data_IF_730088787044
#
_entry.id   IF_730088787044
#
_cell.length_a   1.000
_cell.length_b   1.000
_cell.length_c   1.000
_cell.angle_alpha   90.00
_cell.angle_beta   90.00
_cell.angle_gamma   90.00
#
_symmetry.space_group_name_H-M   'P 1'
#
loop_
_entity.id
_entity.type
_entity.pdbx_description
1 polymer ?
#
# COMPACT_ATOMS: atom_id res chain seq x y z
N UNK A 1 -14.61 -43.75 -21.50
CA UNK A 1 -13.99 -42.91 -20.47
C UNK A 1 -14.47 -41.37 -20.45
N UNK A 2 -15.68 -41.43 -19.14
CA UNK A 2 -15.63 -40.08 -19.38
C UNK A 2 -15.24 -39.35 -18.31
N UNK A 3 -13.98 -38.14 -18.68
CA UNK A 3 -13.30 -38.00 -17.47
C UNK A 3 -14.71 -37.04 -16.13
N UNK A 4 -14.29 -37.49 -15.42
CA UNK A 4 -15.53 -36.91 -14.51
C UNK A 4 -14.58 -35.33 -14.55
N UNK A 5 -15.92 -34.23 -14.73
CA UNK A 5 -15.85 -33.20 -14.87
C UNK A 5 -14.54 -32.79 -13.27
N UNK A 6 -13.97 -32.07 -13.40
CA UNK A 6 -12.93 -31.18 -12.48
C UNK A 6 -13.72 -30.33 -11.56
N UNK A 7 -13.80 -31.30 -10.19
CA UNK A 7 -14.34 -31.05 -8.84
C UNK A 7 -14.24 -28.73 -8.57
N UNK A 8 -15.25 -28.32 -8.79
CA UNK A 8 -15.04 -27.18 -9.13
C UNK A 8 -15.04 -26.86 -7.87
N UNK A 9 -13.86 -25.88 -7.47
CA UNK A 9 -13.74 -25.47 -6.06
C UNK A 9 -14.82 -23.84 -6.13
N UNK A 10 -14.87 -23.57 -5.14
CA UNK A 10 -15.91 -22.48 -5.32
C UNK A 10 -15.52 -21.25 -4.86
N UNK A 11 -14.90 -20.14 -5.33
CA UNK A 11 -14.44 -18.76 -4.95
C UNK A 11 -12.63 -19.38 -4.70
N UNK A 12 -12.50 -20.40 -5.27
CA UNK A 12 -10.55 -20.67 -5.83
C UNK A 12 -10.13 -18.98 -5.82
N UNK A 13 -10.49 -18.34 -6.70
CA UNK A 13 -9.80 -17.29 -7.68
C UNK A 13 -9.78 -16.02 -6.26
N UNK A 14 -10.75 -15.57 -5.67
CA UNK A 14 -11.37 -15.05 -4.19
C UNK A 14 -10.64 -15.24 -3.33
N UNK A 15 -10.25 -16.36 -3.34
CA UNK A 15 -8.89 -16.96 -2.16
C UNK A 15 -7.45 -17.21 -2.38
N UNK A 16 -7.14 -17.07 -3.62
CA UNK A 16 -5.87 -16.90 -4.68
C UNK A 16 -5.57 -15.87 -4.33
N UNK A 17 -6.58 -14.42 -4.84
CA UNK A 17 -6.12 -13.01 -4.80
C UNK A 17 -5.84 -12.75 -3.12
N UNK A 18 -7.10 -13.56 -2.13
CA UNK A 18 -6.77 -13.02 -0.72
C UNK A 18 -5.86 -13.59 -0.11
N UNK A 19 -5.20 -14.74 -0.34
CA UNK A 19 -3.67 -15.17 0.02
C UNK A 19 -2.74 -14.42 -0.30
N UNK A 20 -2.69 -13.49 -1.74
CA UNK A 20 -1.58 -12.47 -1.71
C UNK A 20 -1.41 -11.73 -0.74
N UNK A 21 -2.27 -10.96 -0.15
CA UNK A 21 -2.30 -9.83 0.95
C UNK A 21 -1.52 -10.33 1.58
N UNK A 22 -1.44 -11.20 2.93
CA UNK A 22 -0.71 -11.86 4.16
C UNK A 22 0.48 -12.01 3.20
N UNK A 23 0.77 -12.84 2.29
CA UNK A 23 1.95 -12.86 1.54
C UNK A 23 2.93 -11.21 1.09
N UNK A 24 2.00 -10.80 0.49
CA UNK A 24 2.78 -9.53 -0.15
C UNK A 24 3.14 -8.70 1.28
N UNK A 25 2.51 -8.42 2.10
CA UNK A 25 2.47 -7.42 3.23
C UNK A 25 3.89 -7.90 4.27
N UNK A 26 3.72 -8.98 4.51
CA UNK A 26 4.41 -9.60 5.07
C UNK A 26 6.08 -9.89 4.43
N UNK A 27 6.02 -9.91 2.91
CA UNK A 27 7.22 -9.75 2.58
C UNK A 27 7.76 -8.52 2.22
N UNK A 28 6.96 -7.53 2.11
CA UNK A 28 7.52 -6.22 2.14
C UNK A 28 7.61 -5.52 3.56
N UNK A 29 6.59 -5.66 4.38
CA UNK A 29 7.03 -5.77 5.81
C UNK A 29 8.73 -5.93 6.62
N UNK A 30 9.02 -7.29 6.00
CA UNK A 30 10.45 -8.11 6.63
C UNK A 30 11.48 -7.16 5.05
N UNK A 31 11.27 -7.03 4.02
CA UNK A 31 12.09 -6.27 3.48
C UNK A 31 12.43 -5.01 3.45
N UNK A 32 11.15 -3.97 3.39
CA UNK A 32 11.23 -2.73 3.64
C UNK A 32 11.71 -2.22 5.02
N UNK A 33 11.53 -2.99 6.41
CA UNK A 33 12.02 -2.61 7.88
C UNK A 33 13.27 -3.54 7.86
N UNK A 34 13.76 -4.70 7.79
CA UNK A 34 14.92 -5.16 8.61
C UNK A 34 16.07 -5.00 7.68
N UNK A 35 15.41 -5.63 6.48
CA UNK A 35 16.90 -6.00 5.76
C UNK A 35 17.21 -4.82 4.70
N UNK A 36 16.21 -3.62 4.63
CA UNK A 36 16.49 -2.53 3.54
C UNK A 36 16.97 -1.64 4.71
N UNK A 37 16.81 -1.51 6.26
CA UNK A 37 16.63 -0.43 6.80
C UNK A 37 16.48 0.79 6.86
N UNK A 38 15.25 0.81 5.81
CA UNK A 38 14.21 2.19 5.12
C UNK A 38 13.51 2.54 6.29
N UNK A 39 12.77 1.83 6.87
CA UNK A 39 11.74 1.94 8.63
C UNK A 39 12.02 1.71 9.77
N UNK A 40 11.70 2.86 10.64
CA UNK A 40 11.68 4.19 10.60
C UNK A 40 12.26 5.36 9.47
N UNK A 41 11.47 5.80 9.13
CA UNK A 41 11.91 7.25 7.95
C UNK A 41 13.25 7.61 8.64
N UNK A 42 14.43 7.39 8.02
CA UNK A 42 15.59 8.16 8.40
C UNK A 42 15.45 9.41 7.99
N UNK A 43 16.02 10.45 8.90
CA UNK A 43 15.88 12.26 9.37
C UNK A 43 15.88 13.13 7.67
N UNK A 44 15.36 13.90 7.52
CA UNK A 44 15.64 14.55 6.73
C UNK A 44 16.67 15.62 6.98
N UNK A 45 16.99 15.78 7.94
CA UNK A 45 18.44 16.34 8.54
C UNK A 45 19.34 15.35 8.76
N UNK A 46 19.56 14.05 8.14
CA UNK A 46 20.58 13.67 8.16
C UNK A 46 21.94 14.27 7.53
N UNK A 47 23.06 13.94 8.57
CA UNK A 47 24.66 14.27 8.10
C UNK A 47 24.56 13.82 5.98
N UNK A 48 25.69 14.44 5.40
CA UNK A 48 25.93 13.78 4.19
C UNK A 48 26.65 12.40 4.40
N UNK A 49 27.34 11.91 5.50
CA UNK A 49 27.96 10.87 5.64
C UNK A 49 26.83 9.95 6.23
N UNK A 50 26.09 10.12 7.13
CA UNK A 50 24.50 8.70 7.03
C UNK A 50 24.00 8.57 6.09
N UNK A 51 24.06 9.77 5.13
CA UNK A 51 23.18 9.57 4.09
C UNK A 51 24.07 8.58 2.50
N UNK A 52 24.98 8.73 2.74
CA UNK A 52 26.08 8.05 1.56
C UNK A 52 26.22 6.50 2.69
N UNK A 53 26.33 6.37 3.87
CA UNK A 53 26.59 4.96 4.96
C UNK A 53 25.00 3.76 4.24
N UNK A 54 24.13 5.20 4.46
CA UNK A 54 23.19 4.16 4.25
C UNK A 54 22.32 3.96 2.68
N UNK A 55 22.82 5.29 1.98
CA UNK A 55 22.13 4.60 0.17
C UNK A 55 23.38 3.27 -0.08
N UNK A 56 24.41 3.50 0.77
CA UNK A 56 25.25 2.43 0.34
C UNK A 56 25.84 1.03 1.06
N UNK A 57 24.68 0.88 1.95
CA UNK A 57 24.82 -0.25 2.90
C UNK A 57 24.47 -1.92 1.60
N UNK A 58 25.31 -2.61 2.35
CA UNK A 58 25.09 -3.97 1.41
C UNK A 58 23.82 -4.81 1.17
N UNK A 59 22.71 -4.28 1.95
CA UNK A 59 21.56 -4.80 1.79
C UNK A 59 20.40 -4.03 1.05
N UNK A 60 20.75 -2.82 0.46
CA UNK A 60 19.49 -2.27 0.32
C UNK A 60 19.52 -2.04 -0.88
N UNK A 61 20.55 -2.23 -2.32
CA UNK A 61 20.09 -3.07 -3.31
C UNK A 61 19.77 -3.91 -3.46
N UNK A 62 19.54 -5.21 -2.96
CA UNK A 62 19.02 -6.69 -2.89
C UNK A 62 17.25 -6.19 -2.09
N UNK A 63 17.35 -5.73 -1.40
CA UNK A 63 16.57 -5.04 -0.66
C UNK A 63 15.15 -4.18 -1.70
N UNK A 64 15.84 -3.13 -2.91
CA UNK A 64 15.19 -2.71 -3.58
C UNK A 64 14.89 -3.73 -4.51
N UNK A 65 15.90 -4.75 -4.68
CA UNK A 65 15.15 -5.17 -6.33
C UNK A 65 14.16 -6.14 -6.00
N UNK A 66 13.96 -6.84 -4.69
CA UNK A 66 13.01 -7.94 -4.01
C UNK A 66 11.62 -6.88 -4.31
N UNK A 67 11.68 -5.74 -3.54
CA UNK A 67 10.44 -4.86 -3.67
C UNK A 67 10.17 -4.84 -4.89
N UNK A 68 10.51 -4.52 -5.94
CA UNK A 68 10.88 -3.68 -7.24
C UNK A 68 9.78 -5.34 -7.73
N UNK A 69 10.34 -6.56 -7.61
CA UNK A 69 9.62 -7.31 -7.98
C UNK A 69 8.79 -7.62 -7.41
N UNK A 70 8.53 -7.45 -6.11
CA UNK A 70 7.10 -7.17 -5.44
C UNK A 70 5.95 -6.17 -5.79
N UNK A 71 6.07 -5.53 -6.51
CA UNK A 71 5.52 -4.06 -6.96
C UNK A 71 4.20 -5.01 -8.00
N UNK A 72 4.90 -6.02 -8.74
CA UNK A 72 3.40 -6.83 -9.40
C UNK A 72 2.69 -7.64 -8.60
N UNK A 73 2.65 -7.79 -6.89
CA UNK A 73 1.67 -8.24 -5.74
C UNK A 73 0.51 -6.90 -5.47
N UNK A 74 1.11 -5.90 -5.44
CA UNK A 74 0.26 -4.79 -5.05
C UNK A 74 -1.38 -4.80 -5.96
N UNK A 75 -1.12 -4.51 -7.25
CA UNK A 75 -2.22 -4.47 -7.78
C UNK A 75 -3.45 -6.10 -7.48
N UNK A 76 -2.97 -6.99 -7.48
CA UNK A 76 -3.53 -8.67 -7.17
C UNK A 76 -4.17 -8.42 -5.74
N UNK A 77 -3.17 -7.75 -4.82
CA UNK A 77 -3.60 -7.97 -3.08
C UNK A 77 -4.87 -6.64 -2.82
N UNK A 78 -4.92 -5.19 -4.08
CA UNK A 78 -5.75 -4.84 -4.37
C UNK A 78 -6.88 -5.54 -4.75
N UNK A 79 -6.84 -6.32 -5.47
CA UNK A 79 -8.05 -7.10 -6.29
C UNK A 79 -9.37 -7.34 -5.27
N UNK A 80 -8.82 -7.80 -3.85
CA UNK A 80 -9.63 -8.06 -2.81
C UNK A 80 -10.91 -7.04 -3.02
N UNK A 81 -10.49 -5.83 -2.62
CA UNK A 81 -11.74 -4.55 -2.41
C UNK A 81 -12.39 -4.55 -3.96
N UNK A 82 -11.86 -4.48 -4.82
CA UNK A 82 -12.50 -4.56 -6.04
C UNK A 82 -13.56 -5.62 -5.97
N UNK A 83 -13.60 -6.92 -6.14
CA UNK A 83 -14.25 -7.50 -5.71
C UNK A 83 -15.55 -7.25 -4.46
N UNK A 84 -15.15 -6.75 -4.03
CA UNK A 84 -16.50 -6.68 -2.71
C UNK A 84 -17.31 -5.34 -3.33
N UNK A 85 -16.45 -4.26 -3.71
CA UNK A 85 -17.62 -3.11 -4.34
C UNK A 85 -18.48 -3.58 -5.61
N UNK A 86 -18.24 -4.71 -6.17
CA UNK A 86 -18.91 -4.84 -7.36
C UNK A 86 -19.98 -5.78 -6.60
N UNK A 87 -20.10 -6.02 -5.44
CA UNK A 87 -21.27 -6.74 -5.09
C UNK A 87 -22.15 -5.96 -4.46
N UNK A 88 -21.54 -4.21 -4.35
CA UNK A 88 -22.22 -3.50 -3.90
C UNK A 88 -23.01 -2.59 -4.58
N UNK A 89 -24.38 -2.21 -4.22
CA UNK A 89 -25.43 -1.26 -4.93
C UNK A 89 -24.79 0.01 -5.56
N UNK A 90 -23.64 -0.13 -5.89
CA UNK A 90 -22.82 1.31 -6.41
C UNK A 90 -22.81 1.24 -7.71
N UNK A 91 -22.56 2.48 -8.01
CA UNK A 91 -22.11 2.83 -9.75
C UNK A 91 -21.03 2.35 -9.78
N UNK A 92 -20.53 1.37 -10.89
CA UNK A 92 -18.79 0.57 -11.05
C UNK A 92 -17.91 1.97 -10.65
N UNK A 93 -18.16 3.30 -10.79
CA UNK A 93 -17.27 4.51 -11.14
C UNK A 93 -16.04 4.35 -9.90
N UNK A 94 -16.61 3.72 -8.47
CA UNK A 94 -15.85 3.61 -7.35
C UNK A 94 -15.04 3.06 -7.48
N UNK A 95 -15.51 1.36 -7.97
CA UNK A 95 -14.37 0.41 -8.20
C UNK A 95 -13.60 0.91 -9.42
N UNK A 96 -13.65 2.18 -10.87
CA UNK A 96 -12.61 2.32 -11.18
C UNK A 96 -11.81 3.39 -10.46
N UNK A 97 -12.26 3.90 -9.42
CA UNK A 97 -11.28 5.01 -9.29
C UNK A 97 -10.17 4.26 -8.11
N UNK A 98 -11.30 3.31 -7.62
CA UNK A 98 -10.41 2.61 -6.19
C UNK A 98 -8.64 2.04 -7.63
N UNK A 99 -9.13 1.27 -8.43
CA UNK A 99 -7.97 0.44 -9.32
C UNK A 99 -7.41 2.03 -9.75
N UNK A 100 -7.41 2.68 -10.07
CA UNK A 100 -6.65 3.95 -10.88
C UNK A 100 -5.65 4.54 -9.24
N UNK A 101 -6.63 4.88 -8.26
CA UNK A 101 -5.84 5.50 -7.18
C UNK A 101 -4.93 4.83 -6.57
N UNK A 102 -5.36 3.45 -6.46
CA UNK A 102 -4.33 2.22 -6.08
C UNK A 102 -2.85 1.95 -6.88
N UNK A 103 -2.91 2.15 -8.31
CA UNK A 103 -1.86 2.22 -9.11
C UNK A 103 -1.44 3.29 -8.88
N UNK A 104 -1.88 4.55 -9.11
CA UNK A 104 -1.28 5.91 -8.78
C UNK A 104 -0.20 5.68 -7.41
N UNK A 105 -1.24 5.53 -6.44
CA UNK A 105 -0.42 5.24 -5.47
C UNK A 105 0.97 4.24 -5.17
N UNK A 106 0.53 2.96 -5.15
CA UNK A 106 1.90 2.02 -5.76
C UNK A 106 2.89 2.38 -6.93
N UNK A 107 2.87 3.21 -7.74
CA UNK A 107 3.46 3.87 -8.18
C UNK A 107 4.68 4.54 -7.82
N UNK A 108 3.77 5.81 -7.32
CA UNK A 108 4.18 6.74 -6.63
C UNK A 108 5.06 6.38 -5.01
N UNK A 109 3.86 5.65 -4.49
CA UNK A 109 4.95 5.27 -3.03
C UNK A 109 5.61 4.12 -2.74
N UNK A 110 5.69 3.26 -4.06
CA UNK A 110 6.22 2.07 -3.98
C UNK A 110 7.75 2.11 -4.85
N UNK A 111 7.32 2.25 -6.02
CA UNK A 111 8.34 2.34 -7.26
C UNK A 111 8.97 3.34 -7.25
N UNK A 112 8.66 4.53 -7.93
CA UNK A 112 9.92 5.21 -6.90
C UNK A 112 10.77 5.81 -5.89
N UNK A 113 10.48 5.18 -4.97
CA UNK A 113 11.74 5.17 -3.81
C UNK A 113 12.54 3.53 -4.37
N UNK A 114 11.64 2.66 -5.05
CA UNK A 114 13.10 1.96 -4.97
C UNK A 114 13.94 2.10 -6.42
N UNK A 115 13.76 2.92 -7.12
CA UNK A 115 14.15 3.53 -8.41
C UNK A 115 15.20 4.67 -7.63
N UNK A 116 15.03 5.26 -6.89
CA UNK A 116 15.98 6.41 -6.10
C UNK A 116 16.61 5.88 -5.35
N UNK A 117 16.60 4.86 -4.43
CA UNK A 117 17.26 4.10 -3.50
C UNK A 117 17.87 2.91 -3.95
N UNK A 118 17.56 2.23 -4.87
CA UNK A 118 18.12 1.76 -5.66
C UNK A 118 19.60 1.99 -6.54
N UNK A 119 19.30 3.18 -7.77
CA UNK A 119 20.00 3.65 -8.30
C UNK A 119 20.88 4.02 -7.54
N UNK A 120 20.37 4.92 -5.66
CA UNK A 120 21.95 5.16 -5.44
C UNK A 120 22.87 4.24 -4.85
N UNK A 121 22.09 2.92 -4.22
CA UNK A 121 23.14 1.74 -3.90
C UNK A 121 23.34 0.88 -4.90
N UNK A 122 23.20 0.87 -6.41
CA UNK A 122 23.57 0.39 -7.73
C UNK A 122 24.72 0.50 -7.84
N UNK A 123 25.21 1.33 -7.73
CA UNK A 123 26.90 2.23 -8.15
C UNK A 123 27.77 2.95 -7.08
N UNK A 124 28.94 2.69 -6.99
CA UNK A 124 29.81 3.42 -6.18
C UNK A 124 30.09 4.32 -6.57
N UNK A 125 31.00 6.22 -5.82
CA UNK A 125 31.16 6.90 -6.07
C UNK A 125 30.33 7.90 -6.94
N UNK A 126 29.29 7.99 -6.39
CA UNK A 126 28.40 9.64 -6.63
C UNK A 126 28.97 10.08 -5.50
N UNK A 127 28.66 11.18 -6.32
CA UNK A 127 29.26 12.38 -4.95
C UNK A 127 28.05 12.27 -4.22
N UNK A 128 28.33 12.87 -2.69
CA UNK A 128 27.20 12.70 -1.62
C UNK A 128 25.93 13.65 -1.68
N UNK A 129 26.03 14.78 -2.60
CA UNK A 129 24.91 15.49 -3.16
C UNK A 129 24.09 15.30 -3.59
N UNK A 130 24.77 14.48 -4.41
CA UNK A 130 23.31 13.01 -5.59
C UNK A 130 23.00 12.65 -4.58
N UNK A 131 23.51 11.39 -4.05
CA UNK A 131 23.37 10.20 -2.93
C UNK A 131 22.34 11.00 -1.78
N UNK A 132 22.22 12.94 -1.66
CA UNK A 132 21.33 13.79 -0.83
C UNK A 132 19.88 13.60 -1.55
N UNK A 133 20.03 13.96 -2.80
CA UNK A 133 18.72 14.37 -3.44
C UNK A 133 17.85 13.02 -3.95
N UNK A 134 18.50 11.96 -4.31
CA UNK A 134 17.99 10.53 -4.53
C UNK A 134 17.54 9.98 -3.20
N UNK A 135 17.94 10.33 -1.61
CA UNK A 135 17.55 10.07 -0.67
C UNK A 135 16.36 10.84 0.03
N UNK A 136 16.62 12.68 -0.40
CA UNK A 136 15.39 13.13 -0.61
C UNK A 136 13.96 12.83 -1.27
N UNK A 137 14.42 12.42 -2.68
CA UNK A 137 13.28 11.93 -3.59
C UNK A 137 12.58 11.07 -2.60
N UNK A 138 13.66 10.02 -2.54
CA UNK A 138 13.16 8.42 -2.37
C UNK A 138 12.01 8.76 -0.84
N UNK A 139 12.15 8.74 0.07
CA UNK A 139 11.55 9.50 1.02
C UNK A 139 10.65 10.37 1.12
N UNK A 140 10.53 11.80 -0.29
CA UNK A 140 9.05 12.05 -0.39
C UNK A 140 8.35 11.50 -1.09
N UNK A 141 8.65 10.65 -2.30
CA UNK A 141 8.16 9.83 -3.03
C UNK A 141 7.64 8.72 -2.08
N UNK A 142 7.79 8.42 -1.38
CA UNK A 142 7.17 7.48 -0.54
C UNK A 142 6.36 7.90 0.63
N UNK A 143 6.70 8.91 1.23
CA UNK A 143 5.68 9.49 2.29
C UNK A 143 4.91 10.70 1.89
N UNK A 144 5.36 11.19 0.85
CA UNK A 144 4.01 12.19 -0.17
C UNK A 144 3.45 11.40 -0.81
N UNK A 145 3.66 10.06 -1.58
CA UNK A 145 2.08 9.54 -2.12
C UNK A 145 1.15 9.06 -1.60
N UNK A 146 1.32 9.18 0.22
CA UNK A 146 0.26 9.28 0.49
C UNK A 146 -1.38 10.11 0.47
N UNK A 147 -1.48 10.98 -0.54
CA UNK A 147 -1.60 11.77 -1.02
C UNK A 147 -2.78 11.30 -2.35
N UNK A 148 -1.82 10.37 -3.27
CA UNK A 148 -2.02 9.42 -4.24
C UNK A 148 -3.37 8.68 -3.85
N UNK A 149 -3.09 8.46 -2.68
CA UNK A 149 -3.72 7.25 -2.06
C UNK A 149 -5.45 7.72 -1.78
N UNK A 150 -5.43 8.92 -1.84
CA UNK A 150 -6.57 9.72 -1.22
C UNK A 150 -7.72 9.31 -1.71
N UNK A 151 -7.80 9.16 -3.32
CA UNK A 151 -8.98 9.06 -4.31
C UNK A 151 -9.10 8.01 -4.21
N UNK A 152 -8.35 6.65 -3.88
CA UNK A 152 -8.60 4.96 -3.58
C UNK A 152 -9.52 5.02 -1.66
N UNK A 153 -9.02 5.49 -1.12
CA UNK A 153 -9.84 5.84 0.49
C UNK A 153 -10.73 6.41 0.23
N UNK A 154 -11.28 7.15 -0.40
CA UNK A 154 -12.59 8.06 -0.20
C UNK A 154 -13.27 6.89 -1.40
N UNK A 155 -13.03 6.43 -2.50
CA UNK A 155 -14.29 5.95 -2.94
C UNK A 155 -14.31 4.42 -2.45
N UNK A 156 -13.45 3.83 -1.33
CA UNK A 156 -13.32 2.77 -0.81
C UNK A 156 -14.73 2.95 0.44
N UNK A 157 -14.65 4.04 1.05
CA UNK A 157 -15.26 4.76 2.18
C UNK A 157 -16.60 4.47 1.83
N UNK A 158 -16.91 5.95 0.77
CA UNK A 158 -17.91 6.02 -0.04
C UNK A 158 -18.85 5.11 -0.92
N UNK A 159 -18.16 4.10 -0.93
CA UNK A 159 -18.59 2.76 -1.78
C UNK A 159 -19.66 1.69 -0.36
N UNK A 160 -18.67 1.61 0.66
CA UNK A 160 -19.44 1.02 1.54
C UNK A 160 -20.51 1.82 2.18
N UNK A 161 -20.24 2.89 2.75
CA UNK A 161 -21.56 4.20 2.96
C UNK A 161 -22.99 4.14 2.03
N UNK A 162 -22.57 3.81 0.92
CA UNK A 162 -23.65 4.12 -0.07
C UNK A 162 -24.09 2.81 -0.34
N UNK A 163 -23.14 1.57 0.17
CA UNK A 163 -23.93 0.29 -0.21
C UNK A 163 -24.99 0.16 0.08
N UNK A 164 -26.33 -0.19 0.00
CA UNK A 164 -27.84 -0.82 0.34
C UNK A 164 -27.85 -2.15 0.60
N UNK A 165 -26.58 -3.00 -0.13
CA UNK A 165 -26.53 -4.87 0.25
C UNK A 165 -25.70 -4.98 1.13
N UNK A 166 -25.13 -4.36 1.97
CA UNK A 166 -24.22 -4.02 3.19
C UNK A 166 -23.39 -5.38 3.19
N UNK A 167 -22.50 -5.08 1.93
CA UNK A 167 -21.75 -6.46 1.77
C UNK A 167 -20.29 -6.24 2.74
N UNK A 168 -20.60 -5.31 3.13
CA UNK A 168 -19.35 -4.79 3.91
C UNK A 168 -19.73 -4.00 5.18
N UNK A 169 -19.70 -3.62 6.15
CA UNK A 169 -20.16 -3.47 7.36
C UNK A 169 -19.87 -1.46 7.47
N UNK A 170 -21.69 -1.20 7.60
CA UNK A 170 -21.08 0.41 7.79
C UNK A 170 -20.12 1.34 7.84
N UNK A 171 -19.94 0.95 9.57
CA UNK A 171 -18.78 1.71 10.55
C UNK A 171 -17.33 1.18 9.82
N UNK A 172 -17.21 0.00 8.74
CA UNK A 172 -15.77 0.55 8.42
C UNK A 172 -15.94 1.30 7.32
N UNK A 173 -16.74 1.74 6.61
CA UNK A 173 -16.91 2.93 5.34
C UNK A 173 -16.59 4.20 6.78
N UNK A 174 -17.15 4.66 7.37
CA UNK A 174 -16.80 5.24 8.14
C UNK A 174 -15.08 5.40 8.64
N UNK A 175 -14.58 4.21 9.26
CA UNK A 175 -13.06 3.81 9.88
C UNK A 175 -12.00 4.39 8.36
N UNK A 176 -12.84 3.90 7.17
CA UNK A 176 -11.66 4.06 5.80
C UNK A 176 -11.75 5.56 5.73
N UNK A 177 -12.47 6.69 5.82
CA UNK A 177 -12.92 7.96 5.84
C UNK A 177 -11.78 8.41 6.45
N UNK A 178 -11.31 7.67 7.78
CA UNK A 178 -10.43 8.23 8.50
C UNK A 178 -9.05 8.19 7.44
N UNK A 179 -8.89 6.95 6.95
CA UNK A 179 -7.59 6.82 6.31
C UNK A 179 -7.52 8.00 5.28
N UNK A 180 -8.35 8.28 4.59
CA UNK A 180 -8.07 9.31 3.93
C UNK A 180 -7.88 10.52 4.76
N UNK A 181 -8.09 11.21 5.57
CA UNK A 181 -7.85 12.07 6.57
C UNK A 181 -6.30 12.34 7.01
N UNK A 182 -6.30 10.89 7.26
CA UNK A 182 -4.55 10.43 7.59
C UNK A 182 -3.57 11.07 6.14
N UNK A 183 -4.17 10.56 5.40
CA UNK A 183 -2.95 11.03 4.14
C UNK A 183 -3.33 12.18 3.96
N UNK A 184 -4.36 13.04 3.77
CA UNK A 184 -3.52 14.62 3.81
C UNK A 184 -2.98 14.94 5.02
N UNK A 185 -3.50 14.53 5.73
CA UNK A 185 -2.22 14.97 7.14
C UNK A 185 -0.88 14.35 6.70
N UNK A 186 -0.37 14.03 5.61
CA UNK A 186 1.05 13.60 4.95
C UNK A 186 1.61 15.12 4.17
N UNK A 187 0.49 15.86 3.82
CA UNK A 187 1.02 16.78 2.75
C UNK A 187 1.99 18.15 3.21
N UNK A 188 1.96 17.93 4.82
CA UNK A 188 2.93 19.22 5.42
C UNK A 188 4.32 18.54 5.46
N UNK A 189 4.48 17.61 4.71
CA UNK A 189 6.79 16.85 4.41
C UNK A 189 6.56 17.53 2.96
N UNK A 190 5.79 18.06 2.35
CA UNK A 190 6.87 18.55 1.37
C UNK A 190 6.97 20.39 1.69
N UNK A 191 6.67 20.14 2.61
CA UNK A 191 7.90 21.85 3.49
C UNK A 191 7.97 22.07 4.93
N UNK A 192 8.20 20.99 5.59
CA UNK A 192 8.56 20.71 6.58
C UNK A 192 9.55 19.35 6.72
N UNK A 193 10.97 20.41 6.73
CA UNK A 193 12.57 19.58 7.10
C UNK A 193 12.77 19.33 9.07
N UNK A 194 12.12 19.20 9.73
CA UNK A 194 12.02 19.34 10.82
C UNK A 194 10.67 18.82 11.15
N UNK A 195 11.03 18.34 12.86
CA UNK A 195 9.71 18.34 13.98
C UNK A 195 8.45 17.28 13.29
N UNK A 196 7.58 17.77 13.67
CA UNK A 196 6.61 16.61 14.09
C UNK A 196 5.91 16.33 12.77
N UNK A 197 5.79 17.28 11.68
CA UNK A 197 5.43 17.32 10.51
C UNK A 197 6.58 17.06 9.64
N UNK A 198 7.80 17.12 9.72
CA UNK A 198 9.02 15.85 8.79
C UNK A 198 8.49 14.61 8.46
N UNK A 199 9.13 13.81 7.59
CA UNK A 199 8.41 12.78 6.80
C UNK A 199 8.94 11.58 8.01
N UNK A 200 9.40 11.80 8.73
CA UNK A 200 10.01 10.69 10.00
C UNK A 200 9.56 11.50 11.24
N UNK A 201 8.55 12.30 11.46
CA UNK A 201 7.89 13.58 12.74
C UNK A 201 6.93 12.22 13.09
N UNK A 202 6.41 12.66 14.43
CA UNK A 202 5.61 11.87 14.67
C UNK A 202 3.67 12.38 14.20
N UNK A 203 3.50 13.22 13.60
CA UNK A 203 2.23 13.30 12.79
C UNK A 203 2.31 12.68 11.67
N UNK A 204 3.57 12.85 10.66
CA UNK A 204 3.23 12.52 9.52
C UNK A 204 3.68 10.74 9.33
N UNK A 205 4.48 10.18 9.95
CA UNK A 205 4.55 8.89 10.07
C UNK A 205 4.16 8.14 11.56
N UNK A 206 4.21 8.38 12.60
CA UNK A 206 3.57 7.36 13.59
C UNK A 206 2.51 7.55 13.95
N UNK A 207 1.72 8.36 13.88
CA UNK A 207 0.02 8.95 13.45
C UNK A 207 -0.61 8.24 12.66
N UNK A 208 0.01 8.54 11.35
CA UNK A 208 -0.72 7.73 10.36
C UNK A 208 -0.67 6.48 10.57
N UNK A 209 1.07 5.82 11.00
CA UNK A 209 1.06 4.09 11.13
C UNK A 209 -0.08 3.42 12.32
N UNK A 210 0.08 4.53 13.19
CA UNK A 210 -0.95 4.29 14.95
C UNK A 210 -2.74 3.84 14.07
N UNK A 211 -2.75 4.31 13.32
CA UNK A 211 -4.53 4.43 12.20
C UNK A 211 -4.51 3.25 11.24
N UNK A 212 -3.14 3.47 10.30
CA UNK A 212 -3.21 2.40 9.07
C UNK A 212 -3.11 1.20 9.88
N UNK A 213 -2.37 0.16 10.59
CA UNK A 213 -1.95 -0.88 10.56
C UNK A 213 -3.25 -1.59 11.63
N UNK A 214 -3.97 -1.01 12.43
CA UNK A 214 -5.09 -1.62 12.84
C UNK A 214 -6.00 -1.61 11.85
N UNK A 215 -6.57 -0.54 11.44
CA UNK A 215 -7.45 -0.43 10.15
C UNK A 215 -7.50 -1.43 8.60
N UNK A 216 -5.95 -1.69 8.55
CA UNK A 216 -5.54 -2.31 7.91
C UNK A 216 -5.81 -4.06 7.68
N UNK A 217 -5.26 -4.70 9.21
CA UNK A 217 -6.17 -6.11 9.99
C UNK A 217 -7.47 -5.95 9.50
N UNK A 218 -8.07 -5.05 10.13
CA UNK A 218 -9.54 -4.71 10.34
C UNK A 218 -10.51 -5.25 8.69
N UNK A 219 -9.54 -4.12 7.97
CA UNK A 219 -10.20 -4.28 6.60
C UNK A 219 -10.35 -5.83 5.61
N UNK A 220 -9.04 -6.22 6.46
CA UNK A 220 -9.08 -7.83 5.34
C UNK A 220 -9.87 -9.39 6.25
N UNK A 221 -10.23 -9.02 8.02
CA UNK A 221 -10.70 -9.42 8.65
C UNK A 221 -12.32 -9.22 7.75
N UNK A 222 -12.84 -8.23 7.74
CA UNK A 222 -13.91 -7.78 7.05
C UNK A 222 -14.44 -8.51 5.68
N UNK A 223 -13.22 -8.51 5.09
CA UNK A 223 -13.33 -9.25 3.40
C UNK A 223 -12.93 -10.38 3.33
N UNK A 224 -12.52 -10.97 4.40
CA UNK A 224 -12.68 -12.66 4.18
C UNK A 224 -13.51 -13.07 4.74
N UNK A 225 -14.34 -12.62 6.19
CA UNK A 225 -15.83 -12.68 6.57
C UNK A 225 -16.34 -12.54 5.02
N UNK A 226 -16.58 -11.49 4.52
CA UNK A 226 -17.35 -11.36 3.51
C UNK A 226 -17.32 -12.15 2.24
N UNK A 227 -16.23 -12.45 1.90
CA UNK A 227 -15.44 -13.83 0.48
C UNK A 227 -16.13 -15.59 1.22
N UNK A 228 -16.22 -15.72 2.69
CA UNK A 228 -16.74 -16.98 3.13
C UNK A 228 -17.92 -16.62 3.38
N UNK A 229 -18.90 -15.58 3.47
CA UNK A 229 -20.25 -15.67 3.62
C UNK A 229 -21.00 -15.19 2.08
N UNK A 230 -20.25 -15.01 1.14
CA UNK A 230 -21.06 -14.55 0.02
C UNK A 230 -21.91 -16.17 -0.41
N UNK A 231 -22.91 -16.11 -0.73
CA UNK A 231 -23.63 -17.32 -1.56
C UNK A 231 -22.88 -17.87 -2.80
N UNK A 232 -23.25 -18.92 -2.88
CA UNK A 232 -22.56 -19.80 -4.31
C UNK A 232 -23.31 -19.23 -5.39
N UNK A 233 -24.51 -18.87 -5.72
CA UNK A 233 -25.77 -17.99 -6.57
C UNK A 233 -24.98 -16.45 -7.27
N UNK A 234 -24.52 -16.10 -5.96
CA UNK A 234 -23.61 -14.60 -6.39
C UNK A 234 -22.54 -14.71 -6.79
N UNK A 235 -21.48 -15.90 -7.29
CA UNK A 235 -20.50 -16.25 -8.39
C UNK A 235 -20.86 -16.25 -9.75
N UNK A 236 -20.14 -15.20 -10.07
CA UNK A 236 -19.92 -14.84 -11.37
C UNK A 236 -19.99 -16.12 -12.55
N UNK A 237 -18.97 -16.81 -11.58
CA UNK A 237 -18.79 -18.14 -12.95
C UNK A 237 -19.50 -19.38 -12.43
N UNK A 238 -20.80 -19.11 -11.75
CA UNK A 238 -21.68 -19.93 -11.37
C UNK A 238 -22.00 -21.09 -12.44
#
# INVERSE_FOLDING_TARGET
>A
MILAPARRRPKLDQWLAFATVPFFFTLFGIVFVPLSGMMPPRSPSSSPPQIVDFMQSDSLLVACAILTLCFGLAPLSNAVYLIQIKRMSVSPVFRYSLMVGSMSGAIVGMLFPMFCFGLGAFRTGYDPSVLAMLYDFGYLAYIGSLGCFCVMWLAFGLAIILDTNSVLPKWLGYYTVWQYVTELMAAPVWIATSGPFAWNGLMTFWFAMVIYVPWQIIVYVCIHRSIKNQPDDELENA
#
